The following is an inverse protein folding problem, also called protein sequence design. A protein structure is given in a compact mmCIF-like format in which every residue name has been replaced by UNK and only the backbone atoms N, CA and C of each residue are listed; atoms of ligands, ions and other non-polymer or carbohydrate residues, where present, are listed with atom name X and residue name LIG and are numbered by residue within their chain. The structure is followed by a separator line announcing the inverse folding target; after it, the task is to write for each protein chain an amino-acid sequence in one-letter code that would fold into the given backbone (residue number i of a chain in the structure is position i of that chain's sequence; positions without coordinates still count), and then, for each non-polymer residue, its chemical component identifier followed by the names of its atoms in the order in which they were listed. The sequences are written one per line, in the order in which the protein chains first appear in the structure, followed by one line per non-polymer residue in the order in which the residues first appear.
data_IF_413330141580
#
_entry.id   IF_413330141580
#
_cell.length_a   1.000
_cell.length_b   1.000
_cell.length_c   1.000
_cell.angle_alpha   90.00
_cell.angle_beta   90.00
_cell.angle_gamma   90.00
#
_symmetry.space_group_name_H-M   'P 1'
#
loop_
_entity.id
_entity.type
_entity.pdbx_description
1 polymer ?
#
# COMPACT_ATOMS: atom_id res chain seq x y z
N UNK A 1 -9.05 3.46 14.90
CA UNK A 1 -8.81 2.03 15.20
C UNK A 1 -9.40 1.27 13.70
N UNK A 2 -8.70 0.81 12.67
CA UNK A 2 -8.49 0.45 11.83
C UNK A 2 -8.34 -1.30 12.05
N UNK A 3 -9.15 -2.26 12.70
CA UNK A 3 -9.15 -3.76 12.47
C UNK A 3 -8.92 -3.95 10.96
N UNK A 4 -7.97 -3.92 10.45
CA UNK A 4 -7.51 -4.70 9.41
C UNK A 4 -8.15 -6.08 9.59
N UNK A 5 -8.90 -7.01 8.99
CA UNK A 5 -9.38 -8.06 9.29
C UNK A 5 -8.37 -9.06 8.54
N UNK A 6 -7.99 -8.78 7.74
CA UNK A 6 -6.56 -9.37 7.26
C UNK A 6 -5.65 -9.12 8.22
N UNK A 7 -4.41 -10.35 8.62
CA UNK A 7 -3.21 -9.96 9.91
C UNK A 7 -2.24 -9.50 9.15
N UNK A 8 -2.11 -10.42 7.81
CA UNK A 8 -0.98 -9.85 6.83
C UNK A 8 -1.00 -8.07 6.89
N UNK A 9 -1.62 -7.69 6.43
CA UNK A 9 -1.95 -6.40 6.06
C UNK A 9 -1.75 -5.35 7.32
N UNK A 10 -2.47 -6.25 8.39
CA UNK A 10 -2.13 -5.86 9.32
C UNK A 10 -0.67 -5.41 9.95
N UNK A 11 0.11 -6.68 9.76
CA UNK A 11 2.02 -6.48 10.08
C UNK A 11 2.03 -5.44 9.52
N UNK A 12 1.89 -5.59 7.92
CA UNK A 12 2.82 -4.66 6.94
C UNK A 12 2.42 -3.16 7.36
N UNK A 13 1.50 -3.27 7.48
CA UNK A 13 1.04 -1.47 7.57
C UNK A 13 1.29 -0.86 9.44
N UNK A 14 1.77 -1.50 10.28
CA UNK A 14 2.40 -1.36 11.61
C UNK A 14 3.88 -1.02 11.14
N UNK A 15 4.94 -1.63 10.28
CA UNK A 15 5.97 -1.95 10.60
C UNK A 15 6.56 -1.10 9.02
N UNK A 16 5.46 -1.13 8.17
CA UNK A 16 5.62 -0.13 7.01
C UNK A 16 4.81 0.93 7.01
N UNK A 17 3.86 1.45 7.17
CA UNK A 17 2.95 2.53 7.12
C UNK A 17 3.62 3.18 8.36
N UNK A 18 4.19 4.36 8.14
CA UNK A 18 4.29 5.52 9.50
C UNK A 18 2.43 6.35 9.38
N UNK A 19 2.32 6.02 10.53
CA UNK A 19 0.80 6.52 10.83
C UNK A 19 -0.06 7.65 10.49
N UNK A 20 0.55 8.39 9.29
CA UNK A 20 -0.81 9.33 8.86
C UNK A 20 -1.77 8.57 8.50
N UNK A 21 -3.10 8.25 8.92
CA UNK A 21 -4.58 8.11 8.30
C UNK A 21 -4.53 8.59 7.03
N UNK A 22 -5.03 8.16 6.16
CA UNK A 22 -5.21 9.04 5.07
C UNK A 22 -6.67 8.74 4.63
N UNK A 23 -7.27 9.59 4.43
CA UNK A 23 -9.07 8.93 4.66
C UNK A 23 -9.46 8.98 2.94
N UNK A 24 -8.31 9.10 2.06
CA UNK A 24 -8.32 8.94 0.82
C UNK A 24 -8.86 7.67 0.24
N UNK A 25 -10.11 7.47 0.03
CA UNK A 25 -10.77 7.23 -1.22
C UNK A 25 -12.40 6.69 -1.19
N UNK A 26 -12.85 6.88 0.27
CA UNK A 26 -14.36 6.14 0.42
C UNK A 26 -15.56 6.62 -0.84
N UNK A 27 -15.32 7.45 -1.56
CA UNK A 27 -15.93 8.04 -2.41
C UNK A 27 -16.24 7.16 -3.75
N UNK A 28 -15.11 6.75 -4.15
CA UNK A 28 -14.88 5.99 -5.42
C UNK A 28 -15.39 4.41 -4.97
N UNK A 29 -14.75 4.00 -3.79
CA UNK A 29 -15.50 2.79 -3.34
C UNK A 29 -16.97 2.58 -3.14
N UNK A 30 -17.70 3.18 -3.02
CA UNK A 30 -19.23 3.88 -2.31
C UNK A 30 -19.75 3.79 -4.13
N UNK A 31 -19.10 4.82 -4.79
CA UNK A 31 -20.26 4.56 -6.18
C UNK A 31 -19.91 3.02 -6.85
N UNK A 32 -18.26 2.00 -6.76
CA UNK A 32 -18.14 1.06 -7.41
C UNK A 32 -19.21 0.53 -6.29
N UNK A 33 -19.32 0.35 -5.64
CA UNK A 33 -20.47 -0.49 -4.96
C UNK A 33 -22.17 0.14 -5.07
N UNK A 34 -22.34 1.36 -5.16
CA UNK A 34 -23.49 1.40 -5.47
C UNK A 34 -24.13 1.26 -6.97
N UNK A 35 -23.17 1.18 -8.00
CA UNK A 35 -23.28 0.39 -8.89
C UNK A 35 -23.06 -1.27 -9.47
N UNK A 36 -22.64 -1.29 -8.41
CA UNK A 36 -22.82 -2.92 -8.58
C UNK A 36 -24.09 -3.79 -7.99
N UNK A 37 -24.92 -2.85 -7.05
CA UNK A 37 -25.80 -3.08 -6.32
C UNK A 37 -27.10 -3.12 -7.59
N UNK A 38 -26.86 -1.59 -8.41
CA UNK A 38 -28.32 -1.16 -9.75
C UNK A 38 -27.93 -2.16 -10.76
N UNK A 39 -26.86 -2.40 -11.35
CA UNK A 39 -26.38 -3.72 -12.32
C UNK A 39 -27.34 -5.45 -11.74
N UNK A 40 -26.94 -4.90 -10.12
CA UNK A 40 -27.88 -6.93 -9.99
C UNK A 40 -29.28 -6.59 -9.56
N UNK A 41 -29.95 -5.30 -9.55
CA UNK A 41 -31.03 -5.40 -9.29
C UNK A 41 -31.91 -4.79 -10.45
N UNK A 42 -31.16 -4.04 -11.41
CA UNK A 42 -31.88 -3.84 -12.77
C UNK A 42 -32.56 -5.40 -13.13
N UNK A 43 -32.12 -6.58 -13.28
CA UNK A 43 -32.26 -7.80 -13.69
C UNK A 43 -33.43 -7.87 -13.03
N UNK A 44 -34.29 -7.70 -12.34
CA UNK A 44 -35.35 -8.03 -11.39
C UNK A 44 -36.28 -6.60 -11.70
N UNK A 45 -38.23 -7.52 -11.06
CA UNK A 45 -39.05 -5.99 -11.84
C UNK A 45 -38.95 -5.08 -10.04
N UNK A 46 -39.59 -4.20 -11.08
CA UNK A 46 -39.25 -3.04 -9.74
C UNK A 46 -39.90 -3.10 -8.11
N UNK A 47 -40.77 -3.89 -8.22
CA UNK A 47 -41.24 -4.60 -6.68
C UNK A 47 -40.59 -5.08 -6.10
N UNK A 48 -39.57 -6.06 -6.69
CA UNK A 48 -38.87 -6.65 -6.06
C UNK A 48 -37.43 -6.19 -6.05
N UNK A 49 -37.32 -5.03 -6.47
CA UNK A 49 -35.98 -4.37 -6.53
C UNK A 49 -35.13 -4.40 -4.95
N UNK A 50 -35.94 -3.29 -4.10
CA UNK A 50 -35.35 -3.31 -3.01
C UNK A 50 -35.59 -4.54 -1.98
N UNK A 51 -36.11 -5.53 -2.43
CA UNK A 51 -35.89 -6.85 -1.20
C UNK A 51 -34.38 -7.48 -1.90
N UNK A 52 -34.86 -7.16 -2.79
CA UNK A 52 -33.32 -7.94 -3.83
C UNK A 52 -31.94 -6.82 -3.46
N UNK A 53 -32.60 -6.30 -3.50
CA UNK A 53 -30.46 -5.10 -3.07
C UNK A 53 -30.49 -5.39 -1.54
N UNK A 54 -31.71 -5.68 -0.39
CA UNK A 54 -31.36 -5.71 0.63
C UNK A 54 -30.54 -7.42 0.91
N UNK A 55 -31.10 -8.22 0.72
CA UNK A 55 -30.61 -9.60 0.44
C UNK A 55 -29.53 -9.33 -0.09
N UNK A 56 -28.36 -8.81 -1.38
CA UNK A 56 -27.66 -8.71 -1.99
C UNK A 56 -26.36 -7.94 -0.74
N UNK A 57 -27.45 -6.90 -0.15
CA UNK A 57 -26.70 -6.30 0.76
C UNK A 57 -25.65 -7.47 1.73
N UNK A 58 -26.81 -8.07 2.46
CA UNK A 58 -26.32 -8.76 3.14
C UNK A 58 -25.84 -10.08 2.99
N UNK A 59 -25.84 -10.63 1.87
CA UNK A 59 -24.56 -11.12 1.65
C UNK A 59 -22.94 -10.84 1.31
N UNK A 60 -23.15 -9.62 0.47
CA UNK A 60 -22.01 -9.44 -0.05
C UNK A 60 -21.00 -8.47 1.06
N UNK A 61 -21.98 -7.60 1.61
CA UNK A 61 -21.40 -6.64 2.66
C UNK A 61 -20.18 -6.68 3.43
N UNK A 62 -19.65 -8.21 4.05
CA UNK A 62 -18.58 -8.17 4.82
C UNK A 62 -17.44 -8.65 4.07
N UNK A 63 -18.19 -9.15 2.32
CA UNK A 63 -16.53 -9.44 1.26
C UNK A 63 -16.20 -7.80 1.10
N UNK A 64 -17.42 -7.18 0.57
CA UNK A 64 -16.68 -5.57 0.33
C UNK A 64 -16.09 -4.92 1.08
N UNK A 65 -16.36 -5.14 2.59
CA UNK A 65 -15.59 -4.11 3.37
C UNK A 65 -14.31 -4.93 3.92
N UNK A 66 -14.00 -5.85 3.64
CA UNK A 66 -12.61 -6.79 3.39
C UNK A 66 -12.08 -6.29 2.51
N UNK A 67 -12.25 -6.13 1.10
CA UNK A 67 -12.07 -5.86 0.11
C UNK A 67 -11.29 -4.45 0.05
N UNK A 68 -12.18 -3.59 0.47
CA UNK A 68 -12.14 -2.27 0.96
C UNK A 68 -10.72 -1.59 1.71
N UNK A 69 -10.54 -2.54 2.75
CA UNK A 69 -9.95 -2.59 3.88
C UNK A 69 -8.24 -2.81 3.47
N UNK A 70 -8.32 -3.53 2.65
CA UNK A 70 -6.96 -3.92 1.63
C UNK A 70 -6.43 -3.31 1.22
N UNK A 71 -7.91 -2.94 -0.48
CA UNK A 71 -7.32 -1.64 -0.61
C UNK A 71 -6.86 -0.08 -0.87
N UNK A 72 -7.56 0.11 0.88
CA UNK A 72 -6.96 1.53 1.54
C UNK A 72 -6.45 1.03 2.04
N UNK A 73 -5.34 -0.17 2.63
CA UNK A 73 -4.35 -0.48 2.94
C UNK A 73 -2.79 -0.14 2.31
N UNK A 74 -3.56 -0.52 0.96
CA UNK A 74 -2.31 -0.87 -0.09
C UNK A 74 -2.26 1.00 -0.56
N UNK A 75 -3.30 1.78 -0.74
CA UNK A 75 -3.03 2.90 -1.45
C UNK A 75 -2.26 4.07 -0.14
N UNK A 76 -2.25 3.89 1.21
CA UNK A 76 -1.34 3.92 2.07
C UNK A 76 0.11 3.84 1.94
N UNK A 77 0.16 2.13 2.08
CA UNK A 77 1.76 1.54 1.77
C UNK A 77 2.18 1.97 0.27
N UNK A 78 1.31 2.43 -0.35
CA UNK A 78 2.02 2.89 -1.64
C UNK A 78 2.70 4.35 -1.85
N UNK A 79 2.13 5.11 -0.87
CA UNK A 79 2.58 6.49 -0.59
C UNK A 79 3.56 6.06 0.40
N UNK A 80 3.74 5.19 1.01
CA UNK A 80 5.32 5.14 1.80
C UNK A 80 6.67 5.31 1.24
N UNK A 81 7.69 5.51 1.70
CA UNK A 81 8.59 5.66 1.27
C UNK A 81 10.20 5.31 1.72
N UNK A 82 10.76 5.00 1.58
CA UNK A 82 12.31 4.21 1.83
C UNK A 82 13.14 5.15 2.57
N UNK A 83 13.30 5.59 3.58
CA UNK A 83 13.91 6.75 4.07
C UNK A 83 15.29 6.67 4.21
N UNK A 84 16.05 5.70 3.94
CA UNK A 84 17.30 5.49 3.84
C UNK A 84 17.53 4.41 2.60
N UNK A 85 17.14 4.89 1.49
CA UNK A 85 17.11 3.91 0.58
C UNK A 85 18.43 4.17 -0.60
N UNK A 86 19.13 3.63 -0.46
CA UNK A 86 20.64 3.14 -1.78
C UNK A 86 20.37 3.59 -2.84
N UNK A 87 18.98 2.64 -3.21
CA UNK A 87 18.23 2.86 -4.44
C UNK A 87 17.25 3.66 -4.91
N UNK A 88 17.01 5.51 -3.90
CA UNK A 88 16.38 5.98 -4.62
C UNK A 88 17.08 7.32 -5.46
N UNK A 89 18.26 6.92 -5.94
CA UNK A 89 19.14 8.19 -6.13
C UNK A 89 19.03 9.84 -5.86
N UNK A 90 18.47 9.93 -4.74
CA UNK A 90 18.42 10.95 -4.47
C UNK A 90 17.47 11.98 -4.61
N UNK A 91 16.37 11.22 -5.53
CA UNK A 91 14.93 11.73 -5.89
C UNK A 91 13.86 11.19 -5.27
N UNK A 92 13.43 12.10 -4.14
CA UNK A 92 12.10 11.81 -2.90
C UNK A 92 10.93 11.00 -3.63
N UNK A 93 10.42 11.50 -4.96
CA UNK A 93 9.40 11.64 -5.41
C UNK A 93 9.74 9.91 -6.08
N UNK A 94 10.18 9.37 -6.68
CA UNK A 94 10.17 7.85 -7.38
C UNK A 94 10.19 6.65 -6.61
N UNK A 95 9.77 6.21 -6.43
CA UNK A 95 9.61 4.64 -5.78
C UNK A 95 10.89 4.08 -6.35
N UNK A 96 11.68 3.80 -5.15
CA UNK A 96 12.73 2.83 -5.70
C UNK A 96 12.38 1.50 -6.35
N UNK A 97 13.29 0.68 -7.59
CA UNK A 97 13.23 -0.37 -7.98
C UNK A 97 12.49 -1.14 -7.20
N UNK A 98 12.88 -2.04 -6.19
CA UNK A 98 12.78 -2.55 -5.12
C UNK A 98 10.94 -2.56 -4.57
N UNK A 99 10.82 -1.53 -4.48
CA UNK A 99 9.28 -0.64 -3.91
C UNK A 99 8.32 -0.74 -4.71
N UNK A 100 8.50 -0.79 -6.01
CA UNK A 100 8.12 -0.67 -7.44
C UNK A 100 7.46 -2.36 -7.47
N UNK A 101 8.25 -3.15 -7.27
CA UNK A 101 8.04 -4.14 -7.71
C UNK A 101 7.22 -5.20 -6.55
N UNK A 102 7.35 -4.68 -5.33
CA UNK A 102 6.92 -5.00 -4.00
C UNK A 102 5.24 -4.47 -3.95
N UNK A 103 5.21 -3.24 -4.32
CA UNK A 103 3.90 -2.79 -4.84
C UNK A 103 2.82 -3.55 -5.73
N UNK A 104 3.81 -4.19 -6.53
CA UNK A 104 2.75 -5.28 -7.46
C UNK A 104 2.07 -6.41 -7.03
N UNK A 105 3.50 -7.08 -6.26
CA UNK A 105 2.79 -8.32 -5.59
C UNK A 105 1.81 -7.84 -4.30
N UNK A 106 1.84 -6.66 -3.87
CA UNK A 106 0.81 -6.16 -3.21
C UNK A 106 -0.27 -5.77 -2.96
N UNK A 107 -0.24 -5.25 -4.73
CA UNK A 107 -1.76 -5.55 -5.66
C UNK A 107 -2.25 -6.32 -5.59
N UNK A 108 -1.87 -7.32 -6.39
CA UNK A 108 -2.11 -9.06 -6.62
C UNK A 108 -2.37 -9.86 -5.19
N UNK A 109 -1.85 -9.75 -4.44
CA UNK A 109 -2.76 -10.56 -3.00
C UNK A 109 -4.16 -9.33 -2.37
N UNK A 110 -4.28 -7.96 -2.76
CA UNK A 110 -5.47 -7.45 -2.40
C UNK A 110 -6.33 -7.87 -3.43
N UNK A 111 -6.12 -8.37 -4.91
CA UNK A 111 -7.35 -8.79 -5.60
C UNK A 111 -7.60 -10.08 -5.58
N UNK A 112 -6.85 -10.92 -4.37
CA UNK A 112 -6.51 -12.29 -4.12
C UNK A 112 -6.47 -13.34 -5.00
N UNK A 113 -5.28 -12.83 -5.78
CA UNK A 113 -4.78 -13.62 -6.71
C UNK A 113 -3.76 -13.93 -6.29
N UNK A 114 -2.88 -13.94 -4.80
CA UNK A 114 -1.77 -14.62 -4.27
C UNK A 114 -2.53 -14.69 -2.43
N UNK A 115 -1.83 -16.11 -2.20
CA UNK A 115 -2.64 -16.42 -0.62
C UNK A 115 -1.28 -16.05 -0.18
N UNK A 116 -1.27 -15.42 1.60
CA UNK A 116 -0.72 -14.57 2.10
C UNK A 116 0.88 -15.25 1.96
N UNK A 117 0.66 -16.68 1.79
CA UNK A 117 1.59 -17.82 2.07
C UNK A 117 2.72 -17.55 0.62
N UNK A 118 2.15 -17.04 -0.15
CA UNK A 118 2.48 -16.97 -1.59
C UNK A 118 3.27 -15.44 -1.83
N UNK A 119 2.47 -14.69 -1.25
CA UNK A 119 2.48 -13.03 -1.46
C UNK A 119 4.09 -12.79 -0.29
N UNK A 120 4.22 -13.55 0.90
CA UNK A 120 5.68 -13.77 1.67
C UNK A 120 6.87 -14.35 1.01
N UNK A 121 6.50 -15.19 0.62
CA UNK A 121 7.05 -16.10 -0.31
C UNK A 121 8.29 -15.33 -1.42
N UNK A 122 7.29 -14.79 -2.07
CA UNK A 122 7.76 -13.78 -2.85
C UNK A 122 8.38 -12.38 -2.77
N UNK A 123 7.72 -12.08 -1.88
CA UNK A 123 8.82 -11.04 -0.65
C UNK A 123 10.03 -10.80 -0.78
N UNK A 124 9.97 -12.14 -0.10
CA UNK A 124 11.62 -12.29 0.30
C UNK A 124 11.99 -12.73 -0.89
N UNK A 125 11.98 -13.44 -1.77
CA UNK A 125 12.55 -14.17 -3.22
C UNK A 125 13.33 -12.80 -3.87
N UNK A 126 12.18 -11.87 -3.79
CA UNK A 126 12.08 -10.45 -4.63
C UNK A 126 13.38 -9.58 -3.55
N UNK A 127 13.52 -9.63 -2.31
CA UNK A 127 14.76 -8.89 -1.15
C UNK A 127 15.80 -9.73 -1.26
N UNK A 128 15.83 -11.29 -1.10
CA UNK A 128 16.53 -11.84 -1.90
C UNK A 128 18.03 -11.22 -3.19
N UNK A 129 16.90 -11.67 -4.00
CA UNK A 129 17.72 -11.11 -5.67
C UNK A 129 18.27 -9.95 -5.60
N UNK A 130 17.73 -8.85 -4.88
CA UNK A 130 18.16 -7.65 -4.72
C UNK A 130 19.05 -7.17 -3.65
N UNK A 131 19.54 -8.18 -2.81
CA UNK A 131 20.37 -8.13 -1.43
C UNK A 131 21.50 -7.11 -1.43
N UNK A 132 22.48 -7.28 -2.59
CA UNK A 132 23.37 -6.92 -3.10
C UNK A 132 23.56 -5.32 -3.17
N UNK A 133 22.35 -4.66 -3.33
CA UNK A 133 22.27 -3.56 -3.52
C UNK A 133 21.56 -3.05 -2.98
N UNK A 134 21.07 -3.56 -2.11
CA UNK A 134 20.54 -3.09 -0.28
C UNK A 134 21.37 -2.76 0.39
N UNK A 135 23.03 -3.08 0.29
CA UNK A 135 23.97 -3.33 0.88
C UNK A 135 24.41 -1.81 1.15
N UNK A 136 24.32 -0.91 2.03
CA UNK A 136 24.43 0.41 2.72
C UNK A 136 26.13 0.17 2.61
N UNK A 137 27.17 0.56 1.70
CA UNK A 137 28.39 0.45 1.75
C UNK A 137 28.35 2.05 2.74
N UNK A 138 29.07 1.86 3.71
CA UNK A 138 29.40 3.21 4.48
C UNK A 138 30.26 3.59 3.53
N UNK A 139 30.24 4.47 2.72
CA UNK A 139 30.77 5.61 2.62
C UNK A 139 31.38 6.16 3.54
N UNK A 140 32.75 5.83 4.23
CA UNK A 140 33.42 6.53 5.10
C UNK A 140 34.44 8.16 4.16
N UNK A 141 32.92 8.86 4.11
CA UNK A 141 33.35 10.12 3.37
C UNK A 141 34.24 10.54 4.53
N UNK A 142 35.60 11.38 3.85
CA UNK A 142 36.30 12.36 4.86
C UNK A 142 35.80 13.12 5.46
N UNK A 143 35.88 13.07 6.92
CA UNK A 143 35.63 14.50 7.88
C UNK A 143 35.88 15.58 6.98
N UNK A 144 35.18 16.08 6.54
CA UNK A 144 35.31 17.68 6.43
C UNK A 144 35.83 18.75 7.18
N UNK A 145 37.43 18.20 7.92
CA UNK A 145 37.81 19.05 8.77
C UNK A 145 38.08 20.24 7.85
N UNK A 146 38.29 21.30 8.47
CA UNK A 146 38.76 22.76 7.93
C UNK A 146 37.59 23.85 7.58
N UNK A 147 37.08 24.38 7.77
CA UNK A 147 36.58 25.60 7.96
C UNK A 147 37.92 26.95 7.86
N UNK A 148 38.48 27.27 7.18
CA UNK A 148 39.63 28.29 6.93
C UNK A 148 38.50 29.25 7.67
N UNK A 149 39.31 29.49 8.75
CA UNK A 149 39.00 31.28 9.34
C UNK A 149 39.27 31.92 8.73
N UNK A 150 38.30 33.06 7.76
CA UNK A 150 39.05 34.15 7.60
C UNK A 150 38.69 35.18 8.56
N UNK A 151 40.02 35.42 9.32
CA UNK A 151 40.27 36.82 10.25
C UNK A 151 41.33 37.72 9.13
N UNK A 152 40.67 38.96 9.43
CA UNK A 152 41.70 40.27 9.22
C UNK A 152 40.98 41.23 7.66
N UNK A 153 39.99 41.98 8.13
CA UNK A 153 40.73 43.67 8.17
C UNK A 153 40.67 43.89 6.71
N UNK A 154 40.19 45.20 6.72
CA UNK A 154 39.83 46.29 6.79
C UNK A 154 38.72 47.16 6.06
#
# INVERSE_FOLDING_TARGET
MYIVDDPTLALIARFVGNSAHDECSDTEFFQRQIAAIEEYVDRFPPDERETRALAWIEANARQYRQQWQKQAAINVLAKTRCPDCPLAGGDEWTPCAVHTHWLKLLQRYAVNELSSHDYVARSLALLTAHKDWLKVSRVLGPSRSARPETCCRN
#
